data_IF_966668709051
#
_entry.id   IF_966668709051
#
_cell.length_a   1.000
_cell.length_b   1.000
_cell.length_c   1.000
_cell.angle_alpha   90.00
_cell.angle_beta   90.00
_cell.angle_gamma   90.00
#
_symmetry.space_group_name_H-M   'P 1'
#
loop_
_entity.id
_entity.type
_entity.pdbx_description
1 polymer ?
#
# COMPACT_ATOMS: atom_id res chain seq x y z
N UNK A 1 -7.81 -7.30 25.08
CA UNK A 1 -7.51 -6.42 24.30
C UNK A 1 -8.43 -6.85 22.62
N UNK A 2 -9.31 -6.16 22.58
CA UNK A 2 -10.63 -6.49 21.42
C UNK A 2 -9.30 -5.74 20.41
N UNK A 3 -8.61 -6.36 19.70
CA UNK A 3 -7.88 -7.10 18.23
C UNK A 3 -8.54 -5.95 17.30
N UNK A 4 -8.08 -5.00 16.75
CA UNK A 4 -8.40 -3.81 16.09
C UNK A 4 -8.70 -4.76 14.47
N UNK A 5 -9.38 -4.21 13.65
CA UNK A 5 -10.00 -4.85 12.73
C UNK A 5 -8.77 -3.96 11.72
N UNK A 6 -8.37 -4.69 10.45
CA UNK A 6 -7.93 -3.66 9.51
C UNK A 6 -9.06 -3.12 9.12
N UNK A 7 -8.55 -1.06 8.65
CA UNK A 7 -9.47 -0.75 7.85
C UNK A 7 -10.35 -1.29 6.56
N UNK A 8 -9.34 -1.89 5.85
CA UNK A 8 -9.84 -2.79 4.25
C UNK A 8 -8.97 -4.00 4.49
N UNK A 9 -9.25 -4.76 3.90
CA UNK A 9 -8.27 -6.03 4.13
C UNK A 9 -8.93 -6.76 2.42
N UNK A 10 -8.31 -7.69 1.62
CA UNK A 10 -8.67 -7.65 0.10
C UNK A 10 -7.73 -9.07 -0.21
N UNK A 11 -7.88 -9.89 -1.08
CA UNK A 11 -7.13 -10.98 -1.72
C UNK A 11 -7.36 -10.63 -2.98
N UNK A 12 -6.85 -10.74 -4.28
CA UNK A 12 -7.15 -10.08 -5.55
C UNK A 12 -6.00 -10.73 -6.00
N UNK A 13 -5.78 -10.79 -7.76
CA UNK A 13 -4.89 -11.24 -8.34
C UNK A 13 -4.62 -9.69 -8.92
N UNK A 14 -3.17 -9.40 -8.80
CA UNK A 14 -2.41 -8.40 -9.30
C UNK A 14 -1.86 -8.09 -10.47
N UNK A 15 -2.54 -7.56 -11.40
CA UNK A 15 -1.35 -7.62 -12.96
C UNK A 15 -0.53 -6.72 -12.67
N UNK A 16 0.40 -7.34 -13.58
CA UNK A 16 1.45 -6.25 -13.30
C UNK A 16 2.82 -6.47 -12.15
N UNK A 17 1.80 -6.92 -11.06
CA UNK A 17 3.26 -7.52 -9.78
C UNK A 17 3.26 -6.09 -9.24
N UNK A 18 2.06 -4.66 -8.99
CA UNK A 18 2.76 -3.54 -8.01
C UNK A 18 1.07 -3.31 -7.63
N UNK A 19 1.02 -2.79 -6.94
CA UNK A 19 0.01 -1.64 -6.16
C UNK A 19 0.45 -0.22 -6.03
N UNK A 20 -0.86 0.53 -5.83
CA UNK A 20 -0.44 1.90 -5.44
C UNK A 20 -1.47 2.07 -5.28
N UNK A 21 -0.77 3.21 -3.89
CA UNK A 21 -1.49 3.83 -2.52
C UNK A 21 -1.17 5.36 -3.32
N UNK A 22 -2.77 5.91 -3.03
CA UNK A 22 -2.44 7.54 -3.43
C UNK A 22 -3.86 8.18 -2.76
N UNK A 23 -3.66 9.46 -2.09
CA UNK A 23 -4.81 10.25 -1.78
C UNK A 23 -5.59 10.08 -3.31
N UNK A 24 -7.24 10.20 -2.90
CA UNK A 24 -8.55 10.22 -3.82
C UNK A 24 -8.70 11.58 -4.88
N UNK A 25 -7.75 12.80 -4.17
CA UNK A 25 -7.57 13.79 -4.97
C UNK A 25 -6.47 13.81 -5.85
N UNK A 26 -4.99 13.04 -5.77
CA UNK A 26 -4.03 12.89 -6.71
C UNK A 26 -4.03 12.14 -7.65
N UNK A 27 -3.50 13.50 -8.82
CA UNK A 27 -2.98 13.04 -10.06
C UNK A 27 -2.00 12.96 -10.15
N UNK A 28 -0.97 12.72 -9.39
CA UNK A 28 0.38 12.51 -8.98
C UNK A 28 0.70 11.58 -10.09
N UNK A 29 1.47 11.30 -11.05
CA UNK A 29 1.91 10.02 -11.92
C UNK A 29 3.18 9.56 -11.18
N UNK A 30 3.01 7.72 -11.34
CA UNK A 30 3.96 7.10 -10.88
C UNK A 30 4.34 6.22 -11.66
N UNK A 31 4.29 6.68 -12.94
CA UNK A 31 4.44 5.59 -14.14
C UNK A 31 6.01 5.39 -14.97
N UNK A 32 7.19 6.96 -14.42
CA UNK A 32 8.54 6.80 -14.29
C UNK A 32 9.15 5.90 -13.17
N UNK A 33 8.28 4.85 -12.74
CA UNK A 33 8.87 3.83 -11.99
C UNK A 33 9.44 2.56 -12.50
N UNK A 34 10.92 2.34 -11.90
CA UNK A 34 11.37 1.23 -12.87
C UNK A 34 11.70 0.18 -11.14
N UNK A 35 11.10 -1.23 -12.01
CA UNK A 35 10.55 -2.36 -10.13
C UNK A 35 12.36 -2.82 -10.16
N UNK A 36 13.08 -2.60 -11.09
CA UNK A 36 14.53 -3.57 -11.30
C UNK A 36 15.77 -2.37 -10.76
N UNK A 37 15.21 -1.00 -10.18
CA UNK A 37 16.40 -0.34 -9.55
C UNK A 37 15.32 0.01 -8.34
N UNK A 38 14.51 -0.06 -8.00
CA UNK A 38 14.08 0.15 -6.86
C UNK A 38 12.69 -0.51 -6.44
N UNK A 39 12.76 -1.10 -5.53
CA UNK A 39 11.25 -2.05 -5.46
C UNK A 39 9.33 -1.43 -4.61
N UNK A 40 10.19 0.29 -4.80
CA UNK A 40 9.15 0.87 -4.62
C UNK A 40 9.26 2.42 -5.27
N UNK A 41 8.40 3.16 -5.21
CA UNK A 41 9.06 4.77 -5.38
C UNK A 41 7.15 5.72 -5.08
N UNK A 42 7.69 6.86 -5.34
CA UNK A 42 6.53 7.76 -4.57
C UNK A 42 6.70 8.81 -5.18
N UNK A 43 5.72 9.76 -5.78
CA UNK A 43 5.75 10.77 -6.24
C UNK A 43 4.99 11.65 -5.65
N UNK A 44 4.53 12.83 -5.20
CA UNK A 44 3.56 13.66 -4.25
C UNK A 44 2.87 13.20 -3.43
N UNK A 45 1.58 13.14 -3.67
CA UNK A 45 0.61 12.40 -2.76
C UNK A 45 -0.02 10.66 -3.06
N UNK A 46 1.16 10.38 -4.21
CA UNK A 46 1.28 8.74 -4.78
C UNK A 46 2.16 7.53 -4.20
N UNK A 47 2.02 6.56 -4.05
CA UNK A 47 3.61 5.86 -4.00
C UNK A 47 2.82 4.17 -4.78
N UNK A 48 4.11 3.41 -5.12
CA UNK A 48 3.77 2.71 -6.04
C UNK A 48 5.02 1.39 -5.35
N UNK A 49 4.56 0.32 -5.13
CA UNK A 49 5.60 -0.73 -4.81
C UNK A 49 5.19 -2.20 -5.61
N UNK A 50 6.32 -3.21 -5.78
CA UNK A 50 6.27 -4.36 -6.19
C UNK A 50 5.19 -5.36 -5.43
N UNK A 51 4.48 -6.27 -5.87
CA UNK A 51 4.32 -7.39 -5.34
C UNK A 51 4.20 -8.47 -6.17
N UNK A 52 4.10 -9.86 -6.20
CA UNK A 52 3.46 -11.04 -6.35
C UNK A 52 2.67 -11.02 -7.32
N UNK A 53 3.24 -11.05 -8.84
CA UNK A 53 2.18 -11.07 -10.03
C UNK A 53 0.71 -11.92 -10.19
N UNK A 54 -0.32 -11.36 -10.78
CA UNK A 54 -0.90 -12.23 -10.69
C UNK A 54 -0.82 -14.13 -11.67
N UNK A 55 -0.07 -14.82 -12.37
CA UNK A 55 0.19 -15.89 -12.75
C UNK A 55 0.88 -16.77 -11.97
N UNK A 56 1.27 -16.23 -10.32
CA UNK A 56 2.04 -16.90 -9.41
C UNK A 56 0.73 -17.07 -8.62
N UNK A 57 -0.17 -15.86 -8.62
CA UNK A 57 -1.16 -16.23 -7.48
C UNK A 57 -1.64 -15.14 -6.35
N UNK A 58 -3.02 -14.87 -5.86
CA UNK A 58 -3.40 -13.86 -5.19
C UNK A 58 -2.39 -13.41 -4.42
N UNK A 59 -2.53 -12.19 -4.28
CA UNK A 59 -1.72 -11.24 -2.92
C UNK A 59 -2.98 -10.83 -2.17
N UNK A 60 -2.75 -11.10 -0.88
CA UNK A 60 -3.58 -10.48 0.34
C UNK A 60 -2.69 -9.43 0.78
N UNK A 61 -3.48 -8.38 1.10
CA UNK A 61 -3.44 -7.33 1.62
C UNK A 61 -3.93 -6.16 2.55
N UNK A 62 -3.89 -5.71 3.45
CA UNK A 62 -4.29 -5.43 4.46
C UNK A 62 -3.84 -4.05 5.08
N UNK A 63 -4.65 -2.94 5.68
CA UNK A 63 -4.07 -1.85 5.49
C UNK A 63 -4.78 -1.51 7.45
N UNK A 64 -4.16 -0.70 8.11
CA UNK A 64 -4.04 -0.60 9.59
C UNK A 64 -3.60 0.46 9.83
N UNK A 65 -4.72 1.69 11.01
CA UNK A 65 -4.22 2.28 11.85
C UNK A 65 -3.83 2.31 12.93
N UNK A 66 -3.42 0.77 13.71
CA UNK A 66 -3.13 0.83 14.29
C UNK A 66 -1.85 -0.51 14.06
N UNK A 67 -1.16 -0.88 15.06
CA UNK A 67 -0.11 -2.44 14.81
C UNK A 67 -1.24 -3.10 15.18
N UNK A 68 -1.02 -4.12 14.00
CA UNK A 68 -1.59 -5.30 13.70
C UNK A 68 -1.39 -6.59 14.60
N UNK A 69 -2.40 -7.47 15.37
CA UNK A 69 -2.07 -8.64 16.40
C UNK A 69 -0.89 -9.38 15.85
N UNK A 70 -0.52 -9.42 14.58
CA UNK A 70 0.52 -9.96 13.95
C UNK A 70 0.84 -9.50 12.58
N UNK A 71 2.18 -8.75 12.77
CA UNK A 71 3.11 -7.76 11.86
C UNK A 71 3.66 -9.12 10.78
N UNK A 72 3.72 -9.01 9.78
CA UNK A 72 4.31 -9.59 9.14
C UNK A 72 6.10 -9.50 8.97
N UNK A 73 6.84 -9.55 8.82
CA UNK A 73 8.65 -10.48 9.06
C UNK A 73 9.37 -9.16 8.18
N UNK A 74 9.42 -8.69 7.10
CA UNK A 74 10.02 -7.39 6.55
C UNK A 74 8.90 -5.68 6.51
N UNK A 75 9.61 -5.23 6.92
CA UNK A 75 9.25 -3.80 6.46
C UNK A 75 10.12 -3.85 5.06
N UNK A 76 9.23 -3.65 4.30
CA UNK A 76 10.01 -3.03 2.91
C UNK A 76 9.95 -1.39 2.76
N UNK A 77 9.34 -0.52 3.22
CA UNK A 77 9.87 1.22 3.43
C UNK A 77 8.87 1.55 4.33
N UNK A 78 9.44 2.95 4.70
CA UNK A 78 8.62 3.44 5.43
C UNK A 78 8.78 4.99 5.10
N UNK A 79 7.68 5.58 4.41
CA UNK A 79 7.51 6.93 4.10
C UNK A 79 6.34 8.04 4.60
N UNK A 80 6.10 9.19 4.36
CA UNK A 80 5.35 10.49 4.51
C UNK A 80 4.66 10.19 3.08
N UNK A 81 3.45 9.98 2.86
CA UNK A 81 2.65 10.47 2.03
C UNK A 81 1.21 11.25 2.62
N UNK A 82 1.64 12.67 1.69
CA UNK A 82 0.48 13.69 1.79
C UNK A 82 -0.83 13.65 1.28
N UNK A 83 -1.62 13.53 2.19
CA UNK A 83 -3.28 13.30 2.05
C UNK A 83 -4.20 14.50 2.14
N UNK A 84 -4.14 15.27 1.80
CA UNK A 84 -5.39 16.22 1.70
C UNK A 84 -6.50 16.35 1.50
N UNK A 85 -7.21 14.78 0.93
CA UNK A 85 -8.35 14.80 1.32
C UNK A 85 -8.99 14.04 2.27
N UNK A 86 -7.74 12.88 3.23
CA UNK A 86 -7.91 12.05 4.09
C UNK A 86 -8.62 11.21 3.33
N UNK A 87 -9.09 10.14 2.44
CA UNK A 87 -9.01 9.60 1.75
C UNK A 87 -8.19 9.10 0.61
N UNK A 88 -8.42 7.24 0.84
CA UNK A 88 -6.61 6.94 0.15
C UNK A 88 -7.58 5.59 -1.06
N UNK A 89 -6.66 5.36 -1.65
CA UNK A 89 -7.03 4.46 -3.39
C UNK A 89 -5.74 3.65 -2.85
N UNK A 90 -6.14 2.58 -2.77
CA UNK A 90 -5.30 1.57 -3.00
C UNK A 90 -5.81 0.73 -4.23
N UNK A 91 -5.26 1.05 -5.29
CA UNK A 91 -5.16 -0.03 -6.72
C UNK A 91 -3.95 -0.35 -7.20
N UNK A 92 -4.15 -1.77 -8.17
CA UNK A 92 -3.33 -2.13 -9.47
C UNK A 92 -2.97 -0.82 -10.66
N UNK A 93 -2.22 -1.08 -11.36
CA UNK A 93 -2.23 0.14 -12.67
C UNK A 93 -3.65 0.03 -13.40
N UNK A 94 -4.32 -0.77 -13.62
CA UNK A 94 -4.87 -1.37 -14.18
C UNK A 94 -6.56 -0.86 -13.78
N UNK A 95 -6.80 -0.35 -12.61
CA UNK A 95 -8.04 -0.65 -11.84
C UNK A 95 -8.52 -1.87 -11.51
N UNK A 96 -8.27 -2.86 -11.45
CA UNK A 96 -8.73 -4.71 -11.17
C UNK A 96 -8.78 -4.44 -10.15
N UNK A 97 -8.19 -4.34 -9.24
CA UNK A 97 -7.96 -4.50 -7.86
C UNK A 97 -8.31 -2.80 -7.64
N UNK A 98 -9.13 -2.44 -7.23
CA UNK A 98 -9.59 -0.95 -6.78
C UNK A 98 -10.27 -0.89 -5.09
N UNK A 99 -9.90 -0.63 -4.14
CA UNK A 99 -10.38 -0.16 -3.08
C UNK A 99 -10.35 1.42 -2.47
N UNK A 100 -11.08 2.02 -2.15
CA UNK A 100 -11.50 3.21 -1.31
C UNK A 100 -11.61 3.40 0.08
N UNK A 101 -10.59 3.73 0.81
CA UNK A 101 -10.72 4.00 2.08
C UNK A 101 -10.63 5.27 2.85
N UNK A 102 -11.40 5.39 4.16
CA UNK A 102 -10.85 6.77 5.15
C UNK A 102 -9.66 6.22 5.63
N UNK A 103 -8.48 7.08 5.49
CA UNK A 103 -6.84 7.89 5.81
C UNK A 103 -7.11 8.24 7.12
N UNK A 104 -5.78 9.17 7.14
CA UNK A 104 -5.84 10.44 7.98
C UNK A 104 -5.43 11.59 6.93
N UNK A 105 -5.91 12.63 7.44
CA UNK A 105 -5.99 13.75 6.59
C UNK A 105 -4.48 14.56 6.86
N UNK A 106 -3.54 15.33 5.94
CA UNK A 106 -2.52 15.83 6.29
C UNK A 106 -1.31 15.08 5.72
N UNK A 107 -0.10 15.10 7.20
CA UNK A 107 1.46 14.19 6.70
C UNK A 107 0.72 13.06 7.08
N UNK A 108 1.44 11.51 6.25
CA UNK A 108 0.37 10.39 7.16
C UNK A 108 1.58 9.51 7.26
N UNK A 109 2.31 8.77 7.91
CA UNK A 109 3.01 7.85 7.74
C UNK A 109 2.98 7.02 7.26
N UNK A 110 3.17 6.04 6.16
CA UNK A 110 3.04 5.37 5.71
C UNK A 110 4.22 3.95 5.78
N UNK A 111 4.07 3.01 6.04
CA UNK A 111 4.73 1.68 6.56
C UNK A 111 4.46 0.41 5.73
N UNK A 112 5.02 0.08 4.85
CA UNK A 112 4.82 -1.39 4.22
C UNK A 112 5.63 -1.90 4.48
N UNK A 113 4.94 -3.25 5.16
CA UNK A 113 5.13 -4.81 5.64
C UNK A 113 4.59 -5.68 5.24
N UNK A 114 6.10 -6.47 4.75
CA UNK A 114 5.82 -7.95 3.86
C UNK A 114 6.24 -9.19 4.25
N UNK A 115 5.70 -10.29 3.23
CA UNK A 115 6.00 -11.35 3.87
C UNK A 115 7.51 -11.68 3.48
N UNK A 116 7.87 -11.08 1.90
CA UNK A 116 8.58 -11.96 1.14
C UNK A 116 9.63 -10.79 0.71
N UNK A 117 10.54 -9.87 0.70
CA UNK A 117 10.83 -9.17 -0.12
C UNK A 117 11.32 -8.59 -1.71
N UNK A 118 11.02 -9.73 -2.19
CA UNK A 118 11.37 -9.82 -3.62
C UNK A 118 10.07 -9.90 -4.39
N UNK A 119 8.95 -10.80 -3.76
CA UNK A 119 7.93 -11.01 -4.51
C UNK A 119 6.56 -11.06 -3.48
N UNK A 120 6.16 -10.04 -3.13
CA UNK A 120 5.31 -10.64 -1.79
C UNK A 120 4.05 -10.52 -2.46
N UNK A 121 3.53 -11.98 -1.28
CA UNK A 121 2.01 -12.51 -1.49
C UNK A 121 0.77 -12.09 -0.44
N UNK A 122 2.26 -11.53 0.50
CA UNK A 122 0.83 -10.80 2.14
C UNK A 122 1.48 -9.13 2.42
N UNK A 123 0.61 -8.47 2.37
CA UNK A 123 1.06 -7.22 2.21
C UNK A 123 0.32 -6.52 3.46
N UNK A 124 1.00 -6.15 4.70
CA UNK A 124 0.24 -5.15 5.73
C UNK A 124 0.79 -3.70 5.55
N UNK A 125 -0.20 -2.78 5.11
CA UNK A 125 0.00 -1.24 4.89
C UNK A 125 -0.61 -0.90 6.51
N UNK A 126 1.01 -0.12 7.21
CA UNK A 126 0.68 0.62 8.38
C UNK A 126 0.20 2.42 8.19
N UNK A 127 -0.50 3.04 8.29
CA UNK A 127 -1.02 4.69 8.91
C UNK A 127 -0.59 5.01 10.12
N UNK A 128 -0.12 5.93 10.07
CA UNK A 128 0.01 6.62 11.25
C UNK A 128 -0.08 8.33 11.07
N UNK A 129 -0.56 9.01 11.67
CA UNK A 129 -0.37 10.39 11.31
C UNK A 129 1.22 10.97 11.90
N UNK A 130 1.63 11.98 11.33
CA UNK A 130 2.85 12.09 11.45
C UNK A 130 2.65 13.57 12.68
N UNK A 131 3.15 13.25 13.80
CA UNK A 131 3.16 14.03 14.59
C UNK A 131 3.46 15.69 14.45
#
# INVERSE_FOLDING_TARGET
MVADNPVVSFLAKIEHGCLILRDAGSDDDVSDWDPTSSHWYSAGSSLIFGVQAAVDGPVACEVWKSTPPVSLPVNLFETSLLCPSGWLVLQDPNDHARLRFTGFRGSVVCSVVVDDPQFPSRVQILLRKEE
#
